data_IF_809712228820
#
_entry.id   IF_809712228820
#
_cell.length_a   1.000
_cell.length_b   1.000
_cell.length_c   1.000
_cell.angle_alpha   90.00
_cell.angle_beta   90.00
_cell.angle_gamma   90.00
#
_symmetry.space_group_name_H-M   'P 1'
#
loop_
_entity.id
_entity.type
_entity.pdbx_description
1 polymer ?
#
# COMPACT_ATOMS: atom_id res chain seq x y z
N UNK A 1 4.75 20.09 -15.05
CA UNK A 1 4.95 19.02 -16.06
C UNK A 1 5.08 17.42 -15.15
N UNK A 2 3.54 17.12 -15.23
CA UNK A 2 3.25 15.95 -14.32
C UNK A 2 4.21 14.67 -14.90
N UNK A 3 5.19 13.64 -14.50
CA UNK A 3 5.29 12.68 -15.09
C UNK A 3 4.01 12.31 -15.03
N UNK A 4 3.80 11.43 -16.14
CA UNK A 4 2.47 10.29 -16.24
C UNK A 4 2.69 9.38 -15.38
N UNK A 5 1.80 9.12 -14.32
CA UNK A 5 1.91 8.33 -13.11
C UNK A 5 1.87 7.24 -13.63
N UNK A 6 1.44 6.48 -15.01
CA UNK A 6 1.72 5.56 -15.63
C UNK A 6 2.86 5.01 -15.94
N UNK A 7 4.19 5.74 -15.83
CA UNK A 7 5.53 5.32 -15.89
C UNK A 7 6.02 5.33 -14.62
N UNK A 8 6.32 6.33 -13.90
CA UNK A 8 5.65 6.08 -12.27
C UNK A 8 5.59 4.66 -12.13
N UNK A 9 4.59 4.26 -12.09
CA UNK A 9 3.72 3.02 -11.78
C UNK A 9 4.22 1.58 -12.42
N UNK A 10 4.91 1.87 -13.87
CA UNK A 10 5.31 1.02 -14.66
C UNK A 10 7.00 0.00 -13.65
N UNK A 11 7.86 1.69 -13.36
CA UNK A 11 9.05 1.25 -12.64
C UNK A 11 8.47 0.44 -11.25
N UNK A 12 7.98 0.95 -10.88
CA UNK A 12 7.48 1.29 -9.32
C UNK A 12 7.30 -0.91 -8.97
N UNK A 13 5.84 -1.19 -9.99
CA UNK A 13 5.92 -2.36 -10.69
C UNK A 13 6.82 -3.48 -10.78
N UNK A 14 7.89 -3.69 -11.42
CA UNK A 14 8.88 -4.14 -11.65
C UNK A 14 9.80 -4.49 -10.61
N UNK A 15 10.48 -2.92 -9.51
CA UNK A 15 10.99 -3.52 -8.64
C UNK A 15 9.88 -4.25 -7.35
N UNK A 16 8.51 -4.32 -7.12
CA UNK A 16 7.92 -4.43 -6.64
C UNK A 16 7.99 -5.87 -6.31
N UNK A 17 7.44 -6.66 -8.03
CA UNK A 17 7.53 -7.95 -8.46
C UNK A 17 8.73 -8.21 -8.41
N UNK A 18 10.32 -7.99 -8.43
CA UNK A 18 11.35 -8.82 -8.29
C UNK A 18 11.46 -9.09 -6.83
N UNK A 19 10.89 -7.88 -5.48
CA UNK A 19 11.37 -8.04 -4.40
C UNK A 19 10.33 -8.83 -3.89
N UNK A 20 9.17 -8.94 -4.17
CA UNK A 20 8.37 -9.92 -3.60
C UNK A 20 8.78 -11.51 -4.26
N UNK A 21 9.16 -11.74 -5.34
CA UNK A 21 9.29 -13.05 -6.11
C UNK A 21 10.73 -13.45 -5.11
N UNK A 22 11.56 -12.79 -4.95
CA UNK A 22 12.76 -12.66 -4.38
C UNK A 22 12.60 -13.47 -2.73
N UNK A 23 11.85 -12.55 -2.48
CA UNK A 23 11.40 -12.44 -0.40
C UNK A 23 10.45 -14.00 -0.68
N UNK A 24 9.27 -14.57 -1.77
CA UNK A 24 8.73 -15.70 -1.78
C UNK A 24 9.75 -17.00 -2.19
N UNK A 25 10.80 -16.48 -3.02
CA UNK A 25 12.25 -17.69 -2.50
C UNK A 25 12.95 -17.76 -1.57
N UNK A 26 13.26 -16.84 -1.23
CA UNK A 26 13.15 -16.56 0.73
C UNK A 26 12.63 -17.22 1.84
N UNK A 27 11.26 -17.24 1.52
CA UNK A 27 10.22 -17.47 2.20
C UNK A 27 9.92 -16.56 3.07
N UNK A 28 10.54 -15.29 2.96
CA UNK A 28 10.62 -14.33 3.83
C UNK A 28 9.40 -13.41 3.74
N UNK A 29 8.34 -13.86 3.16
CA UNK A 29 7.29 -12.31 2.89
C UNK A 29 6.90 -11.86 4.02
N UNK A 30 6.91 -12.15 5.42
CA UNK A 30 6.33 -11.67 6.47
C UNK A 30 7.69 -10.63 6.69
N UNK A 31 9.04 -10.77 6.70
CA UNK A 31 10.28 -9.60 6.74
C UNK A 31 9.78 -8.21 5.73
N UNK A 32 9.21 -8.85 4.85
CA UNK A 32 9.15 -7.75 3.88
C UNK A 32 7.96 -7.06 3.83
N UNK A 33 6.93 -8.01 4.45
CA UNK A 33 5.90 -7.59 4.83
C UNK A 33 5.55 -6.03 5.80
N UNK A 34 6.67 -6.38 6.96
CA UNK A 34 7.10 -5.54 7.94
C UNK A 34 7.77 -4.50 7.34
N UNK A 35 8.85 -4.80 6.55
CA UNK A 35 9.75 -3.54 5.56
C UNK A 35 8.61 -2.80 4.82
N UNK A 36 7.80 -3.12 4.31
CA UNK A 36 6.74 -2.41 3.61
C UNK A 36 5.90 -1.53 4.64
N UNK A 37 5.45 -2.00 5.61
CA UNK A 37 4.64 -1.65 6.38
C UNK A 37 5.49 -0.22 7.16
N UNK A 38 6.70 -0.59 7.61
CA UNK A 38 7.66 0.17 8.00
C UNK A 38 8.06 1.94 7.09
N UNK A 39 8.26 1.40 5.95
CA UNK A 39 8.55 2.26 5.06
C UNK A 39 7.63 3.21 4.95
N UNK A 40 6.43 2.92 4.29
CA UNK A 40 4.57 3.16 4.33
C UNK A 40 4.64 4.48 5.84
N UNK A 41 5.08 3.58 6.57
CA UNK A 41 5.11 4.76 8.01
C UNK A 41 5.93 6.19 8.00
N UNK A 42 7.27 5.41 7.38
CA UNK A 42 8.10 6.49 7.51
C UNK A 42 7.86 8.03 6.19
N UNK A 43 7.33 6.95 5.23
CA UNK A 43 7.16 8.19 4.28
C UNK A 43 5.99 9.34 4.64
N UNK A 44 4.87 8.56 5.39
CA UNK A 44 3.96 9.73 6.23
C UNK A 44 3.91 10.13 7.13
N UNK A 45 5.03 9.43 8.01
CA UNK A 45 5.69 10.39 8.87
C UNK A 45 6.75 11.68 9.17
N UNK A 46 7.13 11.66 7.81
CA UNK A 46 8.54 12.37 7.39
C UNK A 46 8.43 13.26 6.06
N UNK A 47 7.83 14.11 5.78
CA UNK A 47 7.95 15.13 4.45
C UNK A 47 9.30 15.26 3.92
N UNK A 48 10.18 15.52 4.78
CA UNK A 48 11.82 15.63 4.79
C UNK A 48 12.22 15.00 3.44
N UNK A 49 11.94 13.09 3.94
CA UNK A 49 12.38 11.93 3.64
C UNK A 49 11.40 11.82 2.45
N UNK A 50 10.34 12.39 2.26
CA UNK A 50 9.35 12.35 0.77
C UNK A 50 10.19 13.39 -0.10
N UNK A 51 10.74 14.94 0.26
CA UNK A 51 11.30 15.75 -0.21
C UNK A 51 12.29 14.98 -0.70
N UNK A 52 13.26 14.81 0.12
CA UNK A 52 14.66 14.19 -0.47
C UNK A 52 14.76 13.22 -1.11
N UNK A 53 13.52 12.10 -1.75
CA UNK A 53 13.87 11.20 -2.27
C UNK A 53 13.06 11.44 -3.83
N UNK A 54 12.49 12.52 -3.51
CA UNK A 54 12.01 13.53 -4.72
C UNK A 54 12.78 14.50 -5.68
N UNK A 55 13.84 14.70 -4.82
CA UNK A 55 14.64 16.15 -5.07
C UNK A 55 15.56 15.69 -6.51
N UNK A 56 16.08 16.51 -7.29
CA UNK A 56 16.75 15.94 -8.63
C UNK A 56 18.10 16.69 -8.36
N UNK A 57 18.29 17.69 -7.26
CA UNK A 57 19.16 18.56 -6.84
C UNK A 57 20.26 18.22 -5.89
N UNK A 58 19.82 16.76 -5.13
CA UNK A 58 20.29 15.71 -4.09
C UNK A 58 21.48 14.79 -4.85
N UNK A 59 22.88 14.86 -4.60
CA UNK A 59 23.34 14.36 -5.52
C UNK A 59 23.36 12.93 -5.26
N UNK A 60 23.38 12.08 -6.35
CA UNK A 60 23.01 10.48 -6.16
C UNK A 60 23.57 9.42 -5.01
N UNK A 61 25.22 10.13 -4.99
CA UNK A 61 26.00 9.42 -3.55
C UNK A 61 25.19 9.10 -2.29
N UNK A 62 24.87 11.03 -1.92
CA UNK A 62 24.08 11.66 -0.50
C UNK A 62 23.05 10.93 -0.59
N UNK A 63 21.79 10.28 -1.35
CA UNK A 63 20.19 10.20 -1.81
C UNK A 63 20.95 8.80 -1.41
N UNK A 64 21.89 7.82 -1.90
CA UNK A 64 22.22 6.18 -1.28
C UNK A 64 22.41 6.42 -0.44
N UNK A 65 23.25 6.74 0.20
CA UNK A 65 23.96 6.94 1.62
C UNK A 65 22.87 7.63 2.55
N UNK A 66 21.88 8.35 2.42
CA UNK A 66 20.90 8.61 3.27
C UNK A 66 19.75 7.60 3.16
N UNK A 67 19.45 6.37 2.37
CA UNK A 67 18.66 5.64 2.39
C UNK A 67 19.33 4.67 3.36
N UNK A 68 20.59 3.98 2.80
CA UNK A 68 20.92 3.11 3.43
C UNK A 68 21.43 3.20 5.16
N UNK A 69 21.46 4.78 5.38
CA UNK A 69 21.24 5.05 7.08
C UNK A 69 19.64 4.66 7.31
N UNK A 70 19.01 5.23 6.68
CA UNK A 70 17.51 4.96 6.72
C UNK A 70 17.48 3.69 7.45
N UNK A 71 17.81 2.69 6.46
CA UNK A 71 17.22 1.48 6.30
C UNK A 71 17.96 0.74 7.33
N UNK A 72 19.21 0.59 7.44
CA UNK A 72 19.96 0.52 8.73
C UNK A 72 19.40 0.91 10.14
N UNK A 73 18.76 2.02 10.35
CA UNK A 73 17.96 2.81 11.72
C UNK A 73 16.49 2.09 11.88
N UNK A 74 16.08 1.87 10.69
CA UNK A 74 14.86 1.01 10.53
C UNK A 74 15.03 -0.21 10.75
N UNK A 75 15.72 -0.99 10.88
CA UNK A 75 16.12 -2.57 10.58
C UNK A 75 15.71 -3.24 9.50
N UNK A 76 15.69 -2.59 8.44
CA UNK A 76 14.64 -3.09 7.06
C UNK A 76 15.63 -4.51 6.94
N UNK A 77 15.29 -5.32 6.27
CA UNK A 77 16.08 -6.66 5.82
C UNK A 77 16.51 -6.47 4.78
N UNK A 78 18.40 -7.16 4.41
CA UNK A 78 19.00 -7.02 3.38
C UNK A 78 18.79 -7.02 2.37
N UNK A 79 17.48 -8.05 1.61
CA UNK A 79 16.87 -7.51 -0.25
C UNK A 79 16.33 -5.94 0.52
N UNK A 80 15.48 -5.67 0.96
CA UNK A 80 15.26 -4.32 1.07
C UNK A 80 15.72 -3.55 0.94
N UNK A 81 16.68 -3.49 1.64
CA UNK A 81 17.95 -2.55 1.78
C UNK A 81 19.09 -2.24 0.56
N UNK A 82 18.96 -3.35 0.19
CA UNK A 82 20.32 -4.34 -1.30
C UNK A 82 19.17 -2.98 -2.62
N UNK A 83 17.97 -3.45 -2.24
CA UNK A 83 16.73 -2.41 -3.44
C UNK A 83 16.84 -1.14 -3.18
N UNK A 84 16.94 -0.56 -2.29
CA UNK A 84 16.44 0.70 -1.89
C UNK A 84 17.85 1.39 -2.33
N UNK A 85 18.93 0.99 -1.84
CA UNK A 85 20.62 1.21 -2.59
C UNK A 85 20.03 1.26 -4.18
N UNK A 86 20.01 0.37 -4.89
CA UNK A 86 20.07 0.18 -6.11
C UNK A 86 19.07 1.25 -7.00
N UNK A 87 18.33 1.40 -6.34
CA UNK A 87 17.24 2.64 -6.56
C UNK A 87 17.63 4.06 -7.12
N UNK A 88 18.55 4.04 -5.45
CA UNK A 88 19.35 5.40 -4.96
C UNK A 88 19.94 5.48 -6.48
N UNK A 89 21.19 4.61 -6.82
CA UNK A 89 21.96 4.14 -8.03
C UNK A 89 21.50 4.63 -9.29
N UNK A 90 20.31 4.12 -9.58
CA UNK A 90 19.85 4.67 -11.10
C UNK A 90 18.77 5.68 -10.56
N UNK A 91 18.67 6.20 -9.91
CA UNK A 91 17.94 7.84 -9.40
C UNK A 91 16.20 7.61 -9.57
N UNK A 92 15.97 6.59 -9.00
CA UNK A 92 14.26 6.31 -9.20
C UNK A 92 14.25 5.77 -7.67
N UNK A 93 14.13 6.80 -6.71
CA UNK A 93 13.86 6.54 -5.20
C UNK A 93 12.54 7.24 -5.10
N UNK A 94 11.88 8.28 -6.47
CA UNK A 94 11.14 9.37 -6.16
C UNK A 94 9.99 8.00 -6.66
N UNK A 95 10.23 7.00 -7.03
CA UNK A 95 9.12 6.03 -6.97
C UNK A 95 9.01 5.04 -6.20
N UNK A 96 9.43 5.23 -4.80
CA UNK A 96 9.19 4.57 -3.37
C UNK A 96 8.03 4.49 -2.78
N UNK A 97 6.91 5.47 -3.30
CA UNK A 97 5.68 5.31 -2.13
C UNK A 97 4.66 4.46 -3.44
N UNK A 98 4.95 4.74 -4.73
CA UNK A 98 4.57 3.34 -5.51
C UNK A 98 5.10 1.97 -5.36
N UNK A 99 6.24 2.28 -5.12
CA UNK A 99 6.94 0.38 -4.72
C UNK A 99 6.03 0.09 -2.86
N UNK A 100 6.03 0.96 -2.47
CA UNK A 100 5.09 0.35 -0.92
C UNK A 100 3.96 0.04 -1.24
N UNK A 101 3.42 0.84 -2.22
CA UNK A 101 1.83 0.53 -2.27
C UNK A 101 1.27 -0.95 -3.21
N UNK A 102 2.64 -0.78 -4.26
CA UNK A 102 2.52 -2.43 -5.02
C UNK A 102 2.66 -3.90 -3.72
N UNK A 103 4.26 -3.35 -3.56
CA UNK A 103 4.27 -4.67 -2.12
C UNK A 103 3.73 -4.97 -1.44
N UNK A 104 2.32 -3.48 -1.00
CA UNK A 104 1.11 -4.04 -0.27
C UNK A 104 0.58 -4.55 -0.91
N UNK A 105 -0.01 -4.22 -1.77
CA UNK A 105 -1.33 -5.15 -2.43
C UNK A 105 -1.15 -6.60 -3.10
N UNK A 106 -0.11 -6.65 -3.82
CA UNK A 106 0.91 -8.01 -3.90
C UNK A 106 0.83 -8.88 -2.95
N UNK A 107 0.89 -8.63 -1.51
CA UNK A 107 1.63 -9.55 -0.39
C UNK A 107 -0.08 -9.90 0.29
N UNK A 108 -0.99 -8.79 0.18
CA UNK A 108 -2.32 -9.09 0.58
C UNK A 108 -2.75 -10.10 -0.61
N UNK A 109 -2.67 -9.93 -1.99
CA UNK A 109 -3.17 -11.28 -2.69
C UNK A 109 -2.49 -12.66 -2.62
N UNK A 110 -1.57 -12.38 -2.28
CA UNK A 110 -0.60 -13.97 -2.34
C UNK A 110 -1.34 -14.58 -0.69
N UNK A 111 -1.91 -13.18 0.31
CA UNK A 111 -1.73 -14.01 1.62
C UNK A 111 -3.83 -14.42 1.48
N UNK A 112 -4.65 -14.11 0.16
CA UNK A 112 -5.56 -14.43 0.08
C UNK A 112 -6.29 -13.10 0.74
N UNK A 113 -5.81 -12.32 0.91
CA UNK A 113 -6.47 -10.98 1.46
C UNK A 113 -7.53 -10.10 1.05
N UNK A 114 -8.65 -9.79 0.90
CA UNK A 114 -8.96 -8.65 -0.18
C UNK A 114 -9.40 -7.93 0.70
N UNK A 115 -8.85 -6.77 0.25
CA UNK A 115 -9.67 -5.10 0.97
C UNK A 115 -10.79 -5.06 0.24
N UNK A 116 -11.83 -4.52 1.45
CA UNK A 116 -12.92 -3.63 0.90
C UNK A 116 -12.89 -2.62 1.30
N UNK A 117 -13.16 -1.45 0.52
CA UNK A 117 -13.45 -0.19 0.81
C UNK A 117 -14.78 -0.01 0.98
N UNK A 118 -14.94 -0.13 2.28
CA UNK A 118 -16.48 0.28 2.76
C UNK A 118 -16.73 1.95 3.34
N UNK A 119 -17.83 2.51 2.18
CA UNK A 119 -18.46 3.60 2.83
C UNK A 119 -19.43 3.61 3.02
N UNK A 120 -19.62 4.54 4.10
CA UNK A 120 -20.92 4.33 4.93
C UNK A 120 -21.58 5.61 5.62
N UNK A 121 -22.68 6.02 5.79
CA UNK A 121 -23.39 7.07 6.23
C UNK A 121 -22.53 7.59 7.36
N UNK A 122 -22.42 6.77 8.75
CA UNK A 122 -22.31 6.71 10.06
C UNK A 122 -20.55 5.71 10.01
N UNK A 123 -20.10 6.67 11.00
CA UNK A 123 -18.97 5.41 11.87
C UNK A 123 -19.53 3.74 12.04
N UNK A 124 -19.06 3.44 11.37
CA UNK A 124 -19.28 2.10 12.13
C UNK A 124 -18.96 1.25 13.49
N UNK A 125 -19.19 0.72 14.27
CA UNK A 125 -19.43 -0.08 15.01
C UNK A 125 -18.22 -0.73 14.72
N UNK A 126 -17.34 -1.50 16.18
CA UNK A 126 -16.96 -2.52 15.93
C UNK A 126 -17.29 -3.75 15.73
N UNK A 127 -18.24 -4.07 16.35
CA UNK A 127 -19.08 -5.23 15.78
C UNK A 127 -19.44 -5.13 14.53
N UNK A 128 -20.57 -4.29 14.46
CA UNK A 128 -21.00 -3.97 12.61
C UNK A 128 -19.80 -4.27 12.10
N UNK A 129 -18.13 -3.88 12.58
CA UNK A 129 -17.48 -3.71 11.20
C UNK A 129 -17.09 -5.06 10.89
N UNK A 130 -17.19 -6.18 12.24
CA UNK A 130 -16.70 -7.80 12.63
C UNK A 130 -17.54 -8.74 11.87
N UNK A 131 -18.99 -8.18 11.83
CA UNK A 131 -20.39 -9.52 10.88
C UNK A 131 -19.93 -8.48 9.69
N UNK A 132 -20.03 -7.42 9.32
CA UNK A 132 -19.17 -7.31 7.76
C UNK A 132 -18.13 -8.03 7.15
N UNK A 133 -17.28 -8.11 7.60
CA UNK A 133 -15.93 -8.58 7.68
C UNK A 133 -16.25 -10.53 7.70
N UNK A 134 -16.71 -11.16 8.28
CA UNK A 134 -17.04 -12.42 8.74
C UNK A 134 -18.47 -12.88 6.95
N UNK A 135 -19.28 -11.81 6.96
CA UNK A 135 -20.33 -11.75 5.85
C UNK A 135 -19.38 -11.86 4.64
N UNK A 136 -18.89 -10.64 4.50
CA UNK A 136 -17.75 -10.60 3.29
C UNK A 136 -16.93 -12.06 2.61
N UNK A 137 -16.81 -12.38 4.23
CA UNK A 137 -15.30 -13.00 4.14
C UNK A 137 -15.99 -14.75 3.58
N UNK A 138 -17.42 -15.01 4.34
CA UNK A 138 -17.89 -15.74 3.83
C UNK A 138 -18.59 -16.30 2.07
N UNK A 139 -18.97 -15.05 1.90
CA UNK A 139 -19.25 -14.57 0.25
C UNK A 139 -17.89 -15.58 -0.73
N UNK A 140 -16.69 -14.39 -0.42
CA UNK A 140 -15.81 -14.05 -1.27
C UNK A 140 -14.69 -15.46 -1.08
N UNK A 141 -14.82 -15.75 0.49
CA UNK A 141 -13.84 -17.60 0.30
C UNK A 141 -12.76 -16.59 0.67
N UNK A 142 -12.38 -15.37 1.05
CA UNK A 142 -10.81 -14.86 1.45
C UNK A 142 -11.04 -13.99 2.27
N UNK A 143 -9.99 -14.31 3.15
CA UNK A 143 -9.98 -13.20 4.59
C UNK A 143 -10.04 -11.37 3.97
N UNK A 144 -11.16 -10.96 4.84
CA UNK A 144 -11.44 -9.52 3.98
C UNK A 144 -11.23 -8.95 4.92
N UNK A 145 -10.02 -7.43 4.39
CA UNK A 145 -9.50 -6.28 5.34
C UNK A 145 -10.47 -4.94 5.17
N UNK A 146 -10.89 -4.79 5.67
CA UNK A 146 -12.22 -3.60 6.19
C UNK A 146 -11.27 -1.86 5.86
N UNK A 147 -11.07 -1.05 5.06
CA UNK A 147 -10.86 -0.15 5.13
C UNK A 147 -12.14 1.09 5.26
N UNK A 148 -12.35 1.89 6.61
CA UNK A 148 -13.91 2.24 6.44
C UNK A 148 -14.16 3.71 5.96
N UNK A 149 -14.61 4.32 5.20
CA UNK A 149 -14.80 5.60 5.17
C UNK A 149 -16.42 6.40 5.50
N UNK A 150 -15.76 7.36 5.87
CA UNK A 150 -17.29 7.83 6.41
C UNK A 150 -17.98 8.80 5.44
N UNK A 151 -18.71 8.57 4.43
CA UNK A 151 -19.31 9.95 3.62
C UNK A 151 -20.74 10.41 3.81
N UNK A 152 -21.00 11.69 4.68
CA UNK A 152 -22.34 11.75 5.02
C UNK A 152 -23.34 12.49 3.97
N UNK A 153 -22.89 12.50 2.72
CA UNK A 153 -23.72 12.39 1.86
C UNK A 153 -24.68 11.34 1.03
N UNK A 154 -24.51 10.14 2.23
CA UNK A 154 -24.99 8.46 2.06
C UNK A 154 -26.01 9.17 3.03
N UNK A 155 -27.61 8.90 2.80
CA UNK A 155 -28.75 9.35 3.63
C UNK A 155 -29.04 8.03 4.45
N UNK A 156 -28.21 7.26 3.90
CA UNK A 156 -28.08 5.86 4.67
C UNK A 156 -27.81 4.26 3.72
N UNK A 157 -27.20 3.28 4.58
CA UNK A 157 -27.00 2.23 3.72
C UNK A 157 -25.15 2.12 3.52
N UNK A 158 -24.53 1.34 2.78
CA UNK A 158 -23.11 1.18 2.77
C UNK A 158 -22.72 0.92 1.21
N UNK A 159 -21.52 1.43 1.12
CA UNK A 159 -21.25 1.02 -0.29
C UNK A 159 -20.19 -0.17 -0.29
N UNK A 160 -19.70 -1.07 -0.67
CA UNK A 160 -19.04 -1.65 -0.23
C UNK A 160 -17.88 -2.14 -1.79
N UNK A 161 -16.81 -1.91 -1.86
CA UNK A 161 -16.23 -1.88 -3.24
C UNK A 161 -14.85 -3.38 -2.93
N UNK A 162 -15.39 -3.85 -3.48
CA UNK A 162 -14.34 -5.25 -3.25
C UNK A 162 -13.51 -5.53 -4.49
N UNK A 163 -12.61 -5.00 -4.62
CA UNK A 163 -11.38 -4.57 -5.77
C UNK A 163 -12.06 -4.19 -7.20
N UNK A 164 -12.52 -4.83 -8.00
CA UNK A 164 -13.29 -4.56 -9.45
C UNK A 164 -14.91 -4.86 -8.95
N UNK A 165 -15.08 -5.49 -7.93
CA UNK A 165 -16.76 -5.31 -7.82
C UNK A 165 -17.46 -4.54 -6.66
N UNK A 166 -18.15 -3.91 -7.23
CA UNK A 166 -19.16 -2.70 -6.03
C UNK A 166 -19.86 -3.59 -6.09
N UNK A 167 -20.87 -3.15 -4.95
CA UNK A 167 -22.09 -3.62 -3.88
C UNK A 167 -22.46 -2.36 -3.35
N UNK A 168 -23.34 -1.49 -4.17
CA UNK A 168 -23.94 -0.80 -3.17
C UNK A 168 -25.24 -1.22 -2.54
N UNK A 169 -25.83 -0.83 -1.71
CA UNK A 169 -26.86 -1.10 -1.04
C UNK A 169 -27.34 -0.17 -0.32
N UNK A 170 -26.77 1.12 -0.57
CA UNK A 170 -27.09 2.23 -0.45
C UNK A 170 -28.65 2.80 -0.40
N UNK A 171 -29.23 3.47 0.46
CA UNK A 171 -30.51 3.95 0.21
C UNK A 171 -30.99 5.05 -1.18
N UNK A 172 -29.93 5.60 -1.04
CA UNK A 172 -30.04 6.62 -2.37
C UNK A 172 -29.96 5.56 -3.67
N UNK A 173 -29.22 4.79 -3.82
CA UNK A 173 -29.52 3.85 -5.38
C UNK A 173 -30.96 2.99 -5.05
N UNK A 174 -31.58 2.91 -4.28
CA UNK A 174 -32.89 2.13 -3.93
C UNK A 174 -33.94 3.25 -4.45
N UNK A 175 -33.71 4.39 -4.17
CA UNK A 175 -34.81 5.83 -4.38
C UNK A 175 -34.97 6.33 -5.80
N UNK A 176 -33.68 6.24 -6.60
CA UNK A 176 -33.96 6.75 -7.98
C UNK A 176 -33.90 5.80 -9.00
#
# INVERSE_FOLDING_TARGET
MSEPASISQGIAGRYAQALFELAKEAKDLKALEADADALGAALAASPDLVAMIASPVVPRAEQVAAMSAVAAKMGLSALTANTLALMGGNRRLFVLPHLVADLKARIATEKGEVTAEVTSASKLSAAQSKKLAETLKAKVGKTVKLNTTVDESLIGGLIVKLGSTMIDTSVKSKLA
#
